data_IF_992266212984
#
_entry.id   IF_992266212984
#
_cell.length_a   1.000
_cell.length_b   1.000
_cell.length_c   1.000
_cell.angle_alpha   90.00
_cell.angle_beta   90.00
_cell.angle_gamma   90.00
#
_symmetry.space_group_name_H-M   'P 1'
#
loop_
_entity.id
_entity.type
_entity.pdbx_description
1 polymer ?
#
# COMPACT_ATOMS: atom_id res chain seq x y z
N UNK A 1 -11.47 6.18 10.73
CA UNK A 1 -10.71 5.18 10.06
C UNK A 1 -10.55 4.18 9.26
N UNK A 2 -9.99 4.16 8.13
CA UNK A 2 -10.34 3.10 6.95
C UNK A 2 -9.49 1.75 7.43
N UNK A 3 -9.62 1.49 8.41
CA UNK A 3 -8.65 0.87 8.75
C UNK A 3 -9.49 -0.54 9.43
N UNK A 4 -9.77 -1.67 9.09
CA UNK A 4 -10.57 -2.60 9.39
C UNK A 4 -9.92 -3.31 10.44
N UNK A 5 -10.51 -4.42 11.29
CA UNK A 5 -9.85 -5.40 11.73
C UNK A 5 -8.45 -6.34 10.85
N UNK A 6 -7.48 -6.70 10.87
CA UNK A 6 -6.71 -7.45 10.19
C UNK A 6 -7.50 -8.70 9.61
N UNK A 7 -7.57 -8.71 7.84
CA UNK A 7 -7.83 -9.98 7.66
C UNK A 7 -7.32 -11.21 7.12
N UNK A 8 -7.61 -12.40 6.63
CA UNK A 8 -6.78 -13.17 6.29
C UNK A 8 -7.06 -13.37 4.52
N UNK A 9 -6.24 -13.11 3.53
CA UNK A 9 -6.73 -14.00 2.26
C UNK A 9 -5.24 -15.16 2.12
N UNK A 10 -6.33 -16.21 1.54
CA UNK A 10 -5.67 -17.51 1.13
C UNK A 10 -5.37 -17.58 -0.09
N UNK A 11 -4.39 -17.57 -0.81
CA UNK A 11 -4.58 -17.67 -2.46
C UNK A 11 -4.03 -19.14 -2.63
N UNK A 12 -4.14 -20.22 -3.43
CA UNK A 12 -3.43 -21.30 -3.50
C UNK A 12 -3.05 -21.24 -5.40
N UNK A 13 -2.40 -21.01 -5.89
CA UNK A 13 -1.77 -20.93 -7.30
C UNK A 13 -1.59 -22.41 -7.89
N UNK A 14 -1.19 -23.14 -6.84
CA UNK A 14 -0.63 -24.22 -6.90
C UNK A 14 -1.07 -25.30 -5.79
N UNK A 15 -0.69 -26.73 -6.08
CA UNK A 15 -1.02 -27.63 -5.08
C UNK A 15 0.24 -27.65 -4.24
N UNK A 16 0.96 -27.06 -4.97
CA UNK A 16 3.03 -26.94 -3.82
C UNK A 16 3.03 -25.60 -3.49
N UNK A 17 2.17 -24.68 -3.61
CA UNK A 17 2.07 -23.47 -3.47
C UNK A 17 0.85 -22.67 -2.58
N UNK A 18 1.14 -21.91 -1.43
CA UNK A 18 -0.02 -21.39 -0.67
C UNK A 18 0.48 -20.15 -0.12
N UNK A 19 -0.33 -19.02 -0.69
CA UNK A 19 0.22 -17.71 -0.23
C UNK A 19 -0.98 -17.10 1.01
N UNK A 20 -0.28 -16.80 2.02
CA UNK A 20 -1.23 -16.10 2.77
C UNK A 20 -0.72 -14.65 3.19
N UNK A 21 -1.98 -13.97 2.66
CA UNK A 21 -1.83 -12.10 2.50
C UNK A 21 -2.51 -11.61 3.70
N UNK A 22 -2.17 -10.95 4.42
CA UNK A 22 -2.76 -10.72 6.11
C UNK A 22 -2.69 -9.27 5.75
N UNK A 23 -4.01 -8.38 5.77
CA UNK A 23 -3.98 -6.61 5.23
C UNK A 23 -4.85 -6.37 6.29
N UNK A 24 -4.80 -5.03 6.82
CA UNK A 24 -5.83 -4.05 7.44
C UNK A 24 -6.71 -3.13 6.24
N UNK A 25 -6.64 -3.93 4.67
CA UNK A 25 -7.44 -3.21 3.64
C UNK A 25 -8.52 -3.63 3.80
N UNK A 26 -9.99 -3.15 3.73
CA UNK A 26 -11.09 -3.39 3.26
C UNK A 26 -11.41 -4.39 2.34
N UNK A 27 -12.10 -5.38 2.03
CA UNK A 27 -12.33 -6.02 -0.16
C UNK A 27 -12.64 -4.44 -0.62
N UNK A 28 -12.12 -4.02 -1.40
CA UNK A 28 -12.26 -3.14 -2.39
C UNK A 28 -13.48 -3.05 -2.88
N UNK A 29 -14.23 -2.53 -2.61
CA UNK A 29 -16.03 -2.27 -2.71
C UNK A 29 -15.72 -0.73 -3.44
N UNK A 30 -16.36 -0.86 -4.32
CA UNK A 30 -16.70 0.61 -5.46
C UNK A 30 -16.41 1.99 -4.36
N UNK A 31 -17.14 1.68 -3.26
CA UNK A 31 -16.97 3.53 -2.25
C UNK A 31 -15.93 3.30 -2.23
N UNK A 32 -15.32 2.54 -1.46
CA UNK A 32 -13.31 2.54 -0.93
C UNK A 32 -12.41 2.78 -2.05
N UNK A 33 -12.67 2.25 -3.05
CA UNK A 33 -12.18 2.68 -4.32
C UNK A 33 -12.47 4.29 -4.92
N UNK A 34 -13.54 4.81 -4.25
CA UNK A 34 -14.02 6.23 -4.74
C UNK A 34 -13.23 6.86 -3.97
N UNK A 35 -13.24 6.34 -2.40
CA UNK A 35 -12.65 7.22 -1.46
C UNK A 35 -11.50 7.19 -1.69
N UNK A 36 -10.90 6.34 -1.92
CA UNK A 36 -9.10 6.02 -2.57
C UNK A 36 -8.66 7.19 -3.23
N UNK A 37 -9.70 6.82 -4.52
CA UNK A 37 -9.09 8.00 -5.52
C UNK A 37 -9.45 9.70 -4.97
N UNK A 38 -10.05 9.66 -4.23
CA UNK A 38 -10.75 11.15 -3.25
C UNK A 38 -9.17 11.71 -2.87
N UNK A 39 -8.61 10.30 -2.17
CA UNK A 39 -7.58 10.85 -1.48
C UNK A 39 -6.44 10.64 -2.32
N UNK A 40 -6.09 9.93 -3.12
CA UNK A 40 -4.95 10.64 -3.99
C UNK A 40 -5.24 11.96 -5.32
N UNK A 41 -6.59 12.11 -5.21
CA UNK A 41 -6.83 13.56 -5.83
C UNK A 41 -6.61 14.47 -5.15
N UNK A 42 -6.98 14.61 -3.19
CA UNK A 42 -6.61 15.39 -2.15
C UNK A 42 -5.26 15.35 -2.20
N UNK A 43 -4.04 14.13 -2.65
CA UNK A 43 -2.77 14.60 -2.37
C UNK A 43 -2.24 15.33 -3.18
N UNK A 44 -3.13 15.32 -5.11
CA UNK A 44 -2.72 15.77 -5.89
C UNK A 44 -2.68 17.28 -5.65
N UNK A 45 -3.85 17.31 -5.17
CA UNK A 45 -3.95 18.54 -4.83
C UNK A 45 -3.15 19.56 -3.85
N UNK A 46 -2.91 19.21 -3.00
CA UNK A 46 -2.24 19.96 -1.79
C UNK A 46 -0.79 19.69 -2.30
N UNK A 47 -0.06 18.86 -3.20
CA UNK A 47 0.96 18.76 -3.91
C UNK A 47 0.77 20.36 -4.66
N UNK A 48 -0.11 20.53 -5.73
CA UNK A 48 -0.27 20.96 -6.61
C UNK A 48 -0.18 22.66 -5.77
N UNK A 49 -1.11 22.90 -4.76
CA UNK A 49 -1.14 24.32 -3.94
C UNK A 49 -0.22 24.51 -3.07
N UNK A 50 0.64 23.64 -2.72
CA UNK A 50 2.01 24.29 -2.05
C UNK A 50 2.89 24.30 -3.28
N UNK A 51 3.29 24.00 -4.55
CA UNK A 51 3.97 23.78 -5.55
C UNK A 51 3.67 25.30 -6.25
N UNK A 52 1.91 25.73 -6.63
CA UNK A 52 1.66 27.30 -6.84
C UNK A 52 2.18 28.38 -5.70
N UNK A 53 1.99 28.08 -4.41
CA UNK A 53 2.75 28.89 -3.03
C UNK A 53 3.77 28.98 -3.41
N UNK A 54 4.72 27.82 -3.23
CA UNK A 54 6.33 28.19 -4.16
C UNK A 54 6.28 29.17 -4.79
N UNK A 55 6.04 29.07 -6.18
CA UNK A 55 5.85 29.74 -7.29
C UNK A 55 5.15 31.18 -7.14
N UNK A 56 3.97 31.63 -6.63
CA UNK A 56 3.88 32.69 -6.53
C UNK A 56 4.96 33.36 -5.76
N UNK A 57 5.72 33.06 -4.33
CA UNK A 57 6.82 33.68 -3.50
C UNK A 57 7.82 34.17 -4.57
N UNK A 58 8.13 33.11 -6.01
CA UNK A 58 9.18 33.51 -6.51
C UNK A 58 8.92 34.61 -7.46
N UNK A 59 7.75 34.70 -7.92
CA UNK A 59 7.42 35.74 -8.56
C UNK A 59 7.67 37.24 -8.01
N UNK A 60 6.94 36.88 -6.93
CA UNK A 60 7.21 38.55 -5.95
C UNK A 60 8.87 38.28 -5.67
N UNK A 61 9.12 37.77 -5.21
CA UNK A 61 10.92 37.56 -4.82
C UNK A 61 11.21 38.46 -6.02
N UNK A 62 11.37 38.13 -7.68
CA UNK A 62 12.15 38.70 -8.43
C UNK A 62 11.06 39.50 -8.68
N UNK A 63 10.09 40.40 -8.87
CA UNK A 63 10.14 41.37 -9.09
C UNK A 63 10.04 42.66 -7.70
N UNK A 64 10.53 42.10 -6.40
CA UNK A 64 10.71 42.99 -5.53
C UNK A 64 12.21 43.45 -5.88
N UNK A 65 13.11 42.78 -6.41
CA UNK A 65 14.51 42.85 -6.73
C UNK A 65 14.19 43.88 -7.55
N UNK A 66 13.66 44.41 -8.60
CA UNK A 66 13.50 45.52 -9.73
C UNK A 66 12.95 46.71 -9.10
N UNK A 67 13.32 47.52 -8.45
CA UNK A 67 13.27 48.80 -8.61
C UNK A 67 11.86 49.73 -8.69
N UNK A 68 10.91 49.61 -7.64
CA UNK A 68 10.19 50.66 -7.18
C UNK A 68 8.96 50.55 -6.70
N UNK A 69 8.62 51.11 -5.73
CA UNK A 69 7.29 51.06 -4.34
C UNK A 69 6.22 51.43 -5.76
N UNK A 70 5.24 50.77 -5.48
CA UNK A 70 3.56 51.47 -6.06
C UNK A 70 3.12 50.44 -6.97
N UNK A 71 1.67 50.03 -6.70
CA UNK A 71 1.19 49.38 -7.06
C UNK A 71 1.13 48.18 -7.88
N UNK A 72 0.22 46.54 -7.28
CA UNK A 72 -0.48 45.32 -7.67
C UNK A 72 0.12 45.12 -9.22
N UNK A 73 0.48 44.43 -9.59
CA UNK A 73 0.73 44.26 -10.64
C UNK A 73 -0.76 44.09 -11.41
N UNK A 74 -0.80 44.24 -12.52
CA UNK A 74 -2.40 44.27 -13.58
C UNK A 74 -1.67 43.49 -14.20
N UNK A 75 -1.99 42.07 -13.80
CA UNK A 75 -1.88 40.37 -14.50
C UNK A 75 -2.84 41.29 -15.74
N UNK A 76 -2.92 41.32 -16.33
CA UNK A 76 -3.50 41.82 -17.97
C UNK A 76 -3.06 40.93 -18.61
N UNK A 77 -3.99 39.57 -18.69
CA UNK A 77 -3.76 38.40 -19.47
C UNK A 77 -3.88 39.00 -20.85
N UNK A 78 -2.95 39.01 -21.56
CA UNK A 78 -2.44 39.25 -23.26
C UNK A 78 -2.51 37.37 -23.77
N UNK A 79 -3.43 36.91 -23.49
CA UNK A 79 -3.91 35.50 -24.68
C UNK A 79 -2.96 35.48 -25.94
N UNK A 80 -1.70 35.59 -26.62
CA UNK A 80 -1.68 35.16 -27.50
C UNK A 80 -0.83 34.05 -27.89
N UNK A 81 -1.88 33.41 -27.98
CA UNK A 81 -2.17 32.04 -28.91
C UNK A 81 -1.73 31.89 -29.52
N UNK A 82 -0.16 31.55 -29.96
CA UNK A 82 0.85 30.99 -30.99
C UNK A 82 0.85 29.24 -30.57
N UNK A 83 0.37 28.55 -31.56
CA UNK A 83 -0.05 27.28 -30.99
C UNK A 83 1.63 26.56 -31.36
N UNK A 84 3.01 27.18 -31.39
CA UNK A 84 3.48 26.26 -32.02
C UNK A 84 4.76 25.78 -30.87
N UNK A 85 4.29 25.96 -29.41
CA UNK A 85 5.27 26.35 -28.27
C UNK A 85 4.65 25.51 -27.42
N UNK A 86 4.95 24.26 -27.03
CA UNK A 86 4.49 23.87 -25.27
C UNK A 86 4.51 24.85 -24.47
N UNK A 87 5.97 25.24 -24.02
CA UNK A 87 6.49 26.32 -23.26
C UNK A 87 5.49 27.85 -23.59
N UNK A 88 4.76 27.90 -24.24
CA UNK A 88 4.28 29.24 -24.27
C UNK A 88 2.90 29.34 -24.00
N UNK A 89 1.94 28.01 -24.30
CA UNK A 89 0.73 27.42 -23.73
C UNK A 89 0.71 27.11 -21.61
N UNK A 90 1.85 26.64 -21.58
CA UNK A 90 1.91 26.38 -20.39
C UNK A 90 2.52 27.60 -19.64
N UNK A 91 3.27 28.58 -20.11
CA UNK A 91 3.23 29.91 -19.62
C UNK A 91 2.06 30.52 -19.04
N UNK A 92 1.05 30.47 -20.31
CA UNK A 92 -0.40 31.24 -20.60
C UNK A 92 -1.08 30.94 -19.31
N UNK A 93 -1.23 29.14 -19.57
CA UNK A 93 -1.90 28.67 -18.40
C UNK A 93 -1.54 28.84 -16.84
N UNK A 94 -0.30 28.70 -16.65
CA UNK A 94 0.40 29.01 -15.42
C UNK A 94 0.11 30.59 -15.32
N UNK A 95 -0.17 31.58 -15.56
CA UNK A 95 -0.69 32.83 -15.68
C UNK A 95 -2.03 33.31 -15.32
N UNK A 96 -2.58 32.41 -16.12
CA UNK A 96 -4.32 32.48 -16.23
C UNK A 96 -4.44 31.45 -14.66
N UNK A 97 -4.07 30.89 -14.17
CA UNK A 97 -3.98 30.08 -12.55
C UNK A 97 -3.77 30.81 -11.86
N UNK A 98 -2.48 31.30 -11.56
CA UNK A 98 -1.86 33.04 -10.86
C UNK A 98 -3.08 33.82 -10.55
N UNK A 99 -4.19 34.67 -11.97
CA UNK A 99 -5.14 35.46 -12.06
C UNK A 99 -6.32 34.99 -11.53
N UNK A 100 -6.29 33.40 -10.97
CA UNK A 100 -7.62 33.18 -10.34
C UNK A 100 -8.11 33.85 -9.15
N UNK A 101 -9.11 33.40 -8.39
CA UNK A 101 -8.82 33.98 -7.13
C UNK A 101 -8.43 32.76 -5.88
N UNK A 102 -8.18 31.94 -6.68
CA UNK A 102 -7.44 30.81 -5.35
C UNK A 102 -5.98 31.47 -5.79
N UNK A 103 -5.24 31.99 -6.54
CA UNK A 103 -4.05 32.41 -6.79
C UNK A 103 -3.87 33.62 -6.15
N UNK A 104 -4.49 34.42 -6.07
CA UNK A 104 -4.64 35.74 -5.36
C UNK A 104 -4.97 35.45 -3.82
N UNK A 105 -5.81 34.23 -3.35
CA UNK A 105 -5.91 33.99 -2.33
C UNK A 105 -4.82 33.46 -1.29
N UNK A 106 -4.20 32.43 -2.51
CA UNK A 106 -2.65 32.05 -1.47
C UNK A 106 -1.47 33.17 -1.90
N UNK A 107 -1.47 34.04 -2.53
CA UNK A 107 -0.60 34.77 -2.87
C UNK A 107 -0.81 35.75 -1.34
N UNK A 108 -1.92 36.77 -0.93
CA UNK A 108 -2.81 36.73 0.34
C UNK A 108 -2.08 36.07 1.38
N UNK A 109 -2.46 34.81 1.68
CA UNK A 109 -2.10 34.06 2.26
C UNK A 109 -0.33 33.90 2.91
N UNK A 110 0.28 33.54 1.96
CA UNK A 110 1.58 33.92 2.07
C UNK A 110 2.28 34.84 2.56
N UNK A 111 1.86 36.72 2.24
CA UNK A 111 2.61 37.54 2.46
C UNK A 111 2.41 37.40 4.32
N UNK A 112 1.34 36.72 5.05
CA UNK A 112 1.63 37.27 6.34
C UNK A 112 2.46 35.82 7.11
N UNK A 113 3.17 35.53 6.26
CA UNK A 113 4.15 34.26 7.06
C UNK A 113 5.50 34.58 6.54
N UNK A 114 6.73 34.62 7.12
CA UNK A 114 8.15 34.98 7.17
C UNK A 114 8.73 33.49 6.26
N UNK A 115 9.50 33.84 5.54
CA UNK A 115 9.53 32.83 4.08
C UNK A 115 10.50 31.94 4.79
N UNK A 116 11.00 31.61 6.15
CA UNK A 116 11.71 30.26 6.79
C UNK A 116 10.44 29.79 7.33
N UNK A 117 9.34 29.97 7.56
CA UNK A 117 8.23 28.98 8.06
C UNK A 117 6.92 29.06 7.04
N UNK A 118 7.06 29.52 5.88
CA UNK A 118 6.73 28.85 4.56
C UNK A 118 7.01 27.96 3.99
N UNK A 119 8.65 27.63 3.95
CA UNK A 119 9.31 26.73 3.94
C UNK A 119 9.18 25.77 4.49
N UNK A 120 9.41 25.85 6.07
CA UNK A 120 9.10 24.56 6.91
C UNK A 120 7.25 24.16 6.50
N UNK A 121 6.58 24.78 6.57
CA UNK A 121 5.41 24.29 6.47
C UNK A 121 5.09 23.58 5.24
N UNK A 122 5.89 24.37 3.89
CA UNK A 122 5.28 23.39 2.47
C UNK A 122 6.44 22.20 2.72
N UNK A 123 7.31 21.99 3.52
CA UNK A 123 7.77 20.78 3.50
C UNK A 123 7.66 19.79 4.73
N UNK A 124 6.44 20.07 5.46
CA UNK A 124 5.62 19.65 6.48
C UNK A 124 4.59 18.93 5.67
N UNK A 125 3.85 19.56 5.11
CA UNK A 125 2.43 19.21 4.35
C UNK A 125 2.95 17.77 3.24
N UNK A 126 4.14 18.74 2.60
CA UNK A 126 4.24 17.71 1.25
C UNK A 126 5.06 15.99 1.93
N UNK A 127 5.83 16.19 2.94
CA UNK A 127 5.86 14.90 3.96
C UNK A 127 4.89 14.31 4.75
N UNK A 128 3.74 15.10 5.41
CA UNK A 128 2.39 13.98 5.48
C UNK A 128 2.06 13.83 4.17
N UNK A 129 1.66 14.35 3.53
CA UNK A 129 0.88 14.02 2.04
C UNK A 129 1.71 13.04 1.38
N UNK A 130 2.64 12.60 1.63
CA UNK A 130 3.97 11.65 1.16
C UNK A 130 3.86 10.02 1.37
N UNK A 131 4.09 10.88 2.95
CA UNK A 131 4.03 9.70 3.56
C UNK A 131 3.33 8.71 4.12
N UNK A 132 1.97 9.42 4.66
CA UNK A 132 1.02 8.41 5.25
C UNK A 132 0.73 7.61 4.14
N UNK A 133 0.43 6.19 5.10
CA UNK A 133 0.39 5.46 4.27
C UNK A 133 -1.06 5.06 5.24
N UNK A 134 -2.04 4.82 4.07
CA UNK A 134 -3.46 4.43 4.54
C UNK A 134 -3.93 2.89 5.22
N UNK A 135 -2.82 2.07 4.43
CA UNK A 135 -3.16 0.77 4.79
C UNK A 135 -1.91 -0.38 4.55
N UNK A 136 -1.59 -1.05 5.51
CA UNK A 136 -0.47 -2.05 5.73
C UNK A 136 -1.09 -3.72 5.39
N UNK A 137 -0.18 -3.85 4.63
CA UNK A 137 -0.26 -5.30 3.88
C UNK A 137 1.40 -6.16 4.47
N UNK A 138 0.77 -7.10 4.44
CA UNK A 138 1.98 -8.36 5.00
C UNK A 138 1.73 -9.86 4.32
N UNK A 139 2.61 -10.39 3.74
CA UNK A 139 2.11 -11.58 2.86
C UNK A 139 3.40 -13.17 3.33
N UNK A 140 2.92 -13.92 3.29
CA UNK A 140 3.73 -15.01 3.39
C UNK A 140 3.50 -16.09 2.26
N UNK A 141 4.45 -16.52 1.16
CA UNK A 141 4.53 -17.42 0.32
C UNK A 141 5.27 -18.44 0.79
N UNK A 142 4.63 -19.68 0.97
CA UNK A 142 4.75 -21.04 0.97
C UNK A 142 4.83 -21.49 -0.14
N UNK A 143 6.61 -22.00 -0.37
CA UNK A 143 6.60 -22.93 -1.45
C UNK A 143 7.11 -24.40 -1.09
N UNK A 144 6.41 -25.41 -1.15
CA UNK A 144 6.93 -26.49 -1.29
C UNK A 144 8.21 -27.19 -1.50
N UNK A 145 9.18 -27.59 -0.65
CA UNK A 145 10.49 -28.25 -1.04
C UNK A 145 11.41 -26.86 -1.07
N UNK A 146 10.99 -26.14 -1.38
CA UNK A 146 12.05 -24.96 -1.83
C UNK A 146 11.89 -23.63 -0.43
N UNK A 147 10.76 -23.63 0.11
CA UNK A 147 11.19 -22.23 1.35
C UNK A 147 10.31 -21.56 2.02
N UNK A 148 10.51 -20.63 2.83
CA UNK A 148 9.17 -19.48 2.96
C UNK A 148 9.84 -17.76 2.48
N UNK A 149 8.40 -17.23 1.66
CA UNK A 149 9.20 -16.21 1.41
C UNK A 149 8.13 -14.99 2.89
N UNK A 150 8.76 -14.36 3.22
CA UNK A 150 8.13 -13.12 4.42
C UNK A 150 7.84 -12.19 3.20
N UNK A 151 7.40 -11.14 3.03
CA UNK A 151 7.02 -9.74 2.46
C UNK A 151 6.27 -8.88 3.36
N UNK A 152 6.85 -7.36 3.86
CA UNK A 152 6.28 -6.85 4.77
C UNK A 152 6.42 -5.18 3.64
N UNK A 153 5.47 -5.09 4.10
CA UNK A 153 5.25 -3.02 3.30
C UNK A 153 6.30 -2.25 4.44
N UNK A 154 7.50 -1.70 3.97
CA UNK A 154 7.70 -1.06 4.54
C UNK A 154 6.96 0.42 5.02
N UNK A 155 7.47 1.36 5.71
CA UNK A 155 6.70 2.42 6.60
C UNK A 155 7.32 3.70 5.74
N UNK A 156 8.15 3.65 5.14
CA UNK A 156 8.49 4.48 4.03
C UNK A 156 8.80 4.25 2.85
N UNK A 157 7.03 4.24 2.26
CA UNK A 157 6.98 4.79 0.78
C UNK A 157 6.45 3.59 -0.18
N UNK A 158 8.05 3.08 -0.67
CA UNK A 158 7.81 2.20 -1.87
C UNK A 158 7.94 1.02 -2.39
N UNK A 159 8.77 0.44 -0.77
CA UNK A 159 9.85 -0.86 -0.98
C UNK A 159 8.80 -1.57 -0.26
N UNK A 160 8.78 -3.07 -0.84
CA UNK A 160 8.08 -4.16 0.21
C UNK A 160 9.50 -5.15 0.36
N UNK A 161 9.64 -5.47 1.99
CA UNK A 161 10.62 -6.17 2.32
C UNK A 161 10.72 -7.63 2.15
N UNK A 162 11.70 -8.24 1.41
CA UNK A 162 10.52 -9.32 0.76
C UNK A 162 12.79 -10.10 1.45
N UNK A 163 12.00 -11.13 1.98
CA UNK A 163 12.79 -12.20 2.43
C UNK A 163 12.96 -13.52 2.02
N UNK A 164 13.57 -14.05 1.80
CA UNK A 164 13.39 -15.71 1.47
C UNK A 164 14.28 -16.46 2.00
N UNK A 165 13.64 -17.96 3.09
CA UNK A 165 14.16 -18.75 3.83
C UNK A 165 13.84 -20.18 3.34
N UNK A 166 14.85 -20.58 2.82
CA UNK A 166 14.95 -21.99 2.29
C UNK A 166 14.78 -23.10 3.07
N UNK A 167 14.09 -24.05 2.75
CA UNK A 167 13.29 -25.57 3.66
C UNK A 167 14.50 -25.82 4.82
N UNK A 168 15.87 -25.55 3.98
CA UNK A 168 16.69 -26.90 4.71
C UNK A 168 17.21 -26.43 5.74
N UNK A 169 17.41 -24.50 6.11
CA UNK A 169 17.19 -23.62 6.68
C UNK A 169 16.18 -23.62 8.33
N UNK A 170 14.90 -24.32 8.02
CA UNK A 170 13.83 -24.04 8.80
C UNK A 170 13.97 -25.35 9.78
N UNK A 171 14.15 -24.63 11.00
CA UNK A 171 14.10 -26.03 12.33
C UNK A 171 12.59 -25.88 12.29
N UNK A 172 12.02 -25.21 12.90
CA UNK A 172 10.34 -24.90 13.42
C UNK A 172 9.41 -24.16 13.02
N UNK A 173 8.41 -23.71 13.31
CA UNK A 173 7.58 -22.51 13.13
C UNK A 173 7.18 -22.55 13.75
N UNK A 174 6.99 -21.68 15.27
CA UNK A 174 6.36 -21.52 16.77
C UNK A 174 5.01 -20.08 16.25
N UNK A 175 4.04 -20.84 17.34
CA UNK A 175 3.41 -19.55 17.40
C UNK A 175 3.19 -19.64 18.60
N UNK A 176 4.08 -17.98 19.28
CA UNK A 176 4.35 -17.40 20.62
C UNK A 176 3.45 -16.25 20.85
N UNK A 177 3.21 -15.98 22.31
CA UNK A 177 2.60 -15.33 22.44
C UNK A 177 3.64 -13.95 23.47
N UNK A 178 3.14 -12.73 23.60
CA UNK A 178 3.45 -11.36 24.22
C UNK A 178 2.58 -10.36 24.78
N UNK A 179 3.50 -10.47 25.56
CA UNK A 179 2.45 -8.59 26.84
C UNK A 179 2.69 -7.23 25.60
N UNK A 180 1.60 -6.88 25.19
CA UNK A 180 1.83 -5.78 24.68
C UNK A 180 1.32 -4.45 25.24
N UNK A 181 1.73 -3.67 26.56
CA UNK A 181 0.80 -3.00 27.68
C UNK A 181 -0.17 -4.44 28.36
N UNK A 182 -1.28 -4.16 28.26
CA UNK A 182 -2.20 -4.61 28.59
C UNK A 182 -2.90 -5.80 27.83
N UNK A 183 -2.92 -6.19 26.08
CA UNK A 183 -2.79 -7.05 25.59
C UNK A 183 -1.73 -7.83 24.95
N UNK A 184 -2.49 -9.22 24.99
CA UNK A 184 -2.14 -10.81 24.69
C UNK A 184 -1.82 -10.59 23.11
N UNK A 185 -0.47 -10.84 22.17
CA UNK A 185 -0.84 -10.50 21.10
C UNK A 185 -0.12 -11.87 21.09
N UNK A 186 -0.47 -12.65 20.02
CA UNK A 186 -0.14 -13.84 19.04
C UNK A 186 0.98 -13.27 17.84
N UNK A 187 2.12 -14.05 17.22
CA UNK A 187 3.13 -13.75 16.32
C UNK A 187 3.65 -14.75 16.03
N UNK A 188 3.73 -15.19 14.45
CA UNK A 188 4.18 -16.28 14.07
C UNK A 188 5.73 -15.84 13.93
N UNK A 189 6.77 -17.07 14.25
CA UNK A 189 8.28 -17.11 14.59
C UNK A 189 8.59 -18.07 13.89
N UNK A 190 9.85 -18.26 12.71
CA UNK A 190 10.20 -19.09 11.83
C UNK A 190 11.82 -19.47 12.71
N UNK A 191 12.38 -20.38 13.11
CA UNK A 191 13.35 -20.32 13.82
C UNK A 191 14.57 -21.19 12.55
N UNK A 192 15.46 -20.11 11.89
CA UNK A 192 15.83 -20.48 11.35
C UNK A 192 17.74 -20.84 11.80
N UNK A 193 18.54 -21.94 11.15
CA UNK A 193 19.63 -22.76 11.55
C UNK A 193 20.59 -21.56 10.95
N UNK A 194 21.57 -21.38 12.13
CA UNK A 194 22.53 -20.41 11.86
C UNK A 194 21.84 -18.86 11.83
N UNK A 195 21.12 -18.53 12.54
CA UNK A 195 21.24 -17.17 12.69
C UNK A 195 20.43 -16.89 14.62
N UNK A 196 20.81 -16.24 14.84
CA UNK A 196 20.87 -16.14 16.29
C UNK A 196 19.18 -15.14 16.60
N UNK A 197 18.84 -14.51 15.95
CA UNK A 197 17.39 -13.77 15.91
C UNK A 197 16.41 -15.22 14.91
N UNK A 198 14.99 -15.00 15.57
CA UNK A 198 14.04 -15.21 15.17
C UNK A 198 13.22 -14.59 14.24
N UNK A 199 12.87 -15.19 13.01
CA UNK A 199 12.47 -14.46 11.62
C UNK A 199 10.27 -14.29 12.19
N UNK A 200 10.12 -13.29 12.55
CA UNK A 200 8.69 -12.78 12.64
C UNK A 200 8.47 -12.52 11.67
N UNK A 201 7.08 -13.36 11.10
CA UNK A 201 6.33 -13.71 9.78
C UNK A 201 5.60 -12.42 9.47
N UNK A 202 4.55 -11.84 10.69
CA UNK A 202 3.94 -10.48 10.50
C UNK A 202 4.35 -9.36 11.74
N UNK A 203 5.60 -9.07 11.72
CA UNK A 203 6.02 -8.13 12.48
C UNK A 203 5.21 -6.59 12.84
N UNK A 204 4.52 -6.20 11.77
CA UNK A 204 3.79 -4.91 11.68
C UNK A 204 2.16 -5.52 12.06
N UNK A 205 1.19 -6.19 11.50
CA UNK A 205 -0.07 -6.34 11.50
C UNK A 205 -0.43 -7.35 13.02
N UNK A 206 0.76 -8.36 13.62
CA UNK A 206 0.48 -8.91 14.35
C UNK A 206 -0.78 -9.68 14.82
N UNK A 207 -1.76 -10.05 13.87
CA UNK A 207 -3.14 -10.58 13.69
C UNK A 207 -3.36 -11.48 15.30
N UNK A 208 -4.79 -11.45 15.39
CA UNK A 208 -5.21 -12.26 16.35
C UNK A 208 -4.80 -13.88 16.27
N UNK A 209 -4.84 -14.87 17.07
CA UNK A 209 -4.40 -16.41 17.31
C UNK A 209 -5.29 -16.77 16.40
N UNK A 210 -6.75 -16.47 15.65
CA UNK A 210 -7.20 -17.64 14.88
C UNK A 210 -6.34 -17.56 13.42
N UNK A 211 -5.84 -16.21 12.93
CA UNK A 211 -5.25 -15.98 11.56
C UNK A 211 -4.05 -17.04 11.92
N UNK A 212 -3.45 -16.86 13.05
CA UNK A 212 -1.88 -17.04 13.29
C UNK A 212 -1.70 -18.34 13.21
N UNK A 213 -3.02 -19.07 13.89
CA UNK A 213 -3.18 -20.44 13.66
C UNK A 213 -3.39 -21.49 12.46
N UNK A 214 -4.35 -20.43 11.60
CA UNK A 214 -4.65 -20.69 10.03
C UNK A 214 -3.15 -20.84 8.98
N UNK A 215 -2.60 -19.58 9.64
CA UNK A 215 -1.59 -19.50 8.50
C UNK A 215 -0.02 -21.01 8.89
N UNK A 216 -0.33 -20.65 10.40
CA UNK A 216 0.56 -21.94 10.89
C UNK A 216 0.29 -23.20 10.20
N UNK A 217 -0.72 -23.83 10.53
CA UNK A 217 -1.16 -25.25 9.76
C UNK A 217 -1.08 -25.21 8.19
N UNK A 218 -1.06 -23.85 7.66
CA UNK A 218 -1.08 -24.13 6.39
C UNK A 218 0.42 -24.18 5.70
N UNK A 219 1.52 -23.48 6.75
CA UNK A 219 2.82 -23.62 6.73
C UNK A 219 3.96 -24.56 7.18
N UNK A 220 3.11 -25.42 7.65
CA UNK A 220 3.19 -26.63 8.62
C UNK A 220 3.08 -27.98 7.66
N UNK A 221 1.41 -27.82 6.84
CA UNK A 221 1.12 -28.71 6.00
C UNK A 221 2.01 -28.53 4.71
N UNK A 222 2.09 -27.47 4.09
CA UNK A 222 3.61 -27.79 3.36
C UNK A 222 4.68 -28.06 3.28
N UNK A 223 5.33 -27.88 4.42
CA UNK A 223 6.87 -28.22 4.69
C UNK A 223 7.13 -29.27 4.96
N UNK A 224 5.54 -30.26 6.37
CA UNK A 224 6.27 -31.47 6.50
C UNK A 224 5.33 -32.51 5.74
N UNK A 225 4.53 -32.63 4.55
CA UNK A 225 4.29 -33.44 4.21
C UNK A 225 5.15 -33.86 3.24
N UNK A 226 5.96 -33.10 2.78
CA UNK A 226 7.02 -33.70 1.83
C UNK A 226 8.38 -34.67 2.52
N UNK A 227 8.41 -34.10 3.72
CA UNK A 227 9.47 -35.18 5.14
C UNK A 227 8.63 -36.75 4.91
N UNK A 228 7.37 -36.48 4.99
CA UNK A 228 6.54 -37.43 5.01
C UNK A 228 6.42 -38.62 3.59
N UNK A 229 6.42 -37.58 2.55
CA UNK A 229 6.80 -38.69 1.24
C UNK A 229 7.99 -39.12 0.90
N UNK A 230 9.16 -38.42 1.00
CA UNK A 230 10.10 -38.30 1.05
C UNK A 230 11.11 -39.50 1.82
N UNK A 231 10.42 -39.97 3.39
CA UNK A 231 10.88 -40.93 4.23
C UNK A 231 10.14 -42.29 3.95
N UNK A 232 9.52 -42.19 3.17
CA UNK A 232 9.13 -43.78 3.08
C UNK A 232 7.90 -44.35 3.58
N UNK A 233 6.60 -44.90 2.17
CA UNK A 233 5.48 -44.95 2.41
C UNK A 233 4.57 -45.74 4.01
N UNK A 234 4.28 -44.53 4.40
CA UNK A 234 3.80 -44.68 5.12
C UNK A 234 2.49 -44.20 5.56
N UNK A 235 1.22 -45.08 5.52
CA UNK A 235 -0.04 -44.45 5.14
C UNK A 235 -0.37 -43.42 6.25
N UNK A 236 -0.66 -42.53 6.09
CA UNK A 236 -0.92 -41.21 7.30
C UNK A 236 -2.48 -41.37 6.97
N UNK A 237 -3.49 -42.42 7.84
CA UNK A 237 -4.83 -42.23 7.79
C UNK A 237 -4.98 -41.11 8.74
N UNK A 238 -4.75 -39.55 8.04
CA UNK A 238 -5.14 -38.46 9.25
C UNK A 238 -5.49 -37.29 8.65
N UNK A 239 -7.30 -37.87 8.33
CA UNK A 239 -8.03 -37.19 8.39
C UNK A 239 -8.43 -36.10 7.02
N UNK A 240 -9.33 -36.24 6.43
CA UNK A 240 -10.09 -35.40 5.89
C UNK A 240 -10.79 -34.41 7.03
N UNK A 241 -9.73 -33.66 6.77
CA UNK A 241 -10.58 -31.87 7.20
C UNK A 241 -10.46 -30.62 6.45
N UNK A 242 -10.47 -30.95 5.43
CA UNK A 242 -10.76 -29.90 4.28
C UNK A 242 -11.74 -29.79 3.43
N UNK A 243 -12.71 -30.01 4.63
CA UNK A 243 -14.33 -29.40 4.10
C UNK A 243 -15.15 -28.53 5.19
N UNK A 244 -15.78 -27.71 4.51
CA UNK A 244 -16.28 -26.64 5.57
C UNK A 244 -15.26 -25.53 6.42
N UNK A 245 -14.54 -24.41 5.78
CA UNK A 245 -14.75 -23.09 5.65
C UNK A 245 -15.47 -21.83 4.57
N UNK A 246 -16.38 -22.20 4.50
CA UNK A 246 -17.26 -21.66 2.95
C UNK A 246 -16.28 -20.23 2.59
N UNK A 247 -15.85 -19.92 1.47
CA UNK A 247 -15.29 -19.19 0.91
C UNK A 247 -14.80 -19.14 -0.57
N UNK A 248 -14.67 -20.24 -0.60
CA UNK A 248 -14.64 -20.59 -2.72
C UNK A 248 -15.45 -20.38 -3.53
N UNK A 249 -16.76 -20.22 -2.93
CA UNK A 249 -18.21 -20.16 -3.71
C UNK A 249 -18.07 -19.53 -5.56
N UNK A 250 -17.88 -17.97 -5.06
CA UNK A 250 -17.72 -17.13 -5.94
C UNK A 250 -17.37 -16.74 -7.07
N UNK A 251 -15.98 -17.24 -7.54
CA UNK A 251 -15.48 -17.31 -8.51
C UNK A 251 -15.69 -17.94 -9.48
N UNK A 252 -15.71 -19.67 -9.33
CA UNK A 252 -15.91 -20.58 -10.55
C UNK A 252 -17.45 -20.91 -11.30
N UNK A 253 -18.56 -19.56 -10.65
CA UNK A 253 -19.35 -19.72 -11.14
C UNK A 253 -19.28 -18.45 -12.38
N UNK A 254 -18.76 -17.87 -12.36
CA UNK A 254 -18.55 -16.52 -13.73
C UNK A 254 -17.91 -17.27 -14.83
N UNK A 255 -16.90 -17.94 -14.50
CA UNK A 255 -16.52 -18.45 -15.80
C UNK A 255 -17.07 -19.67 -16.99
N UNK A 256 -18.27 -20.56 -16.10
CA UNK A 256 -18.75 -21.78 -16.79
C UNK A 256 -20.10 -20.83 -17.42
N UNK A 257 -20.46 -19.61 -17.28
CA UNK A 257 -21.37 -18.73 -17.74
C UNK A 257 -21.07 -17.89 -19.04
N UNK A 258 -19.86 -18.04 -19.17
CA UNK A 258 -19.10 -17.57 -20.09
C UNK A 258 -18.81 -18.69 -21.49
N UNK A 259 -18.58 -19.47 -21.53
CA UNK A 259 -18.77 -20.85 -22.03
C UNK A 259 -19.88 -21.44 -22.63
N UNK A 260 -20.89 -21.63 -21.76
CA UNK A 260 -22.36 -22.47 -21.88
C UNK A 260 -23.15 -21.44 -22.96
N UNK A 261 -23.20 -20.69 -23.81
CA UNK A 261 -24.11 -19.81 -24.00
C UNK A 261 -24.51 -20.09 -25.55
N UNK A 262 -23.37 -20.89 -26.58
CA UNK A 262 -23.48 -20.90 -27.84
C UNK A 262 -23.84 -22.11 -28.37
N UNK A 263 -24.78 -23.11 -27.47
CA UNK A 263 -25.01 -24.47 -28.33
C UNK A 263 -26.25 -24.34 -28.43
N UNK A 264 -27.72 -24.25 -29.51
CA UNK A 264 -29.11 -24.67 -29.48
C UNK A 264 -29.78 -23.84 -29.65
N UNK A 265 -29.90 -23.55 -31.46
CA UNK A 265 -31.51 -22.66 -31.73
C UNK A 265 -31.61 -23.73 -33.14
N UNK A 266 -32.59 -24.75 -32.52
CA UNK A 266 -33.43 -25.37 -33.55
C UNK A 266 -34.79 -26.23 -32.79
#
# INVERSE_FOLDING_TARGET
>A
MLTTSPHLYIRRPSPTTAEFTVTTCPPLTLPLRLALFGILLLRIATVGLVLLAIYTQYVAATFTTATSPTTLPDLSLSLSLSPSDLASTLQALLSALLASPLGIWIAKASSHLPPYAFCGLSYLLLYISLVTRIHTTESVLVLRGLGIQTSSSSSSGAIQKTRFIPTAQIQDVFINEAFRGFEVRYYLVVVVEGEEDVVVVFPRLLPKRRIVEAVWRGIRGCLYEQRSEANGGYHFQGGNVWKDGGGGKWQQQRQRKVDGGEKGLG
#
